data_IF_270048317205
#
_entry.id   IF_270048317205
#
_cell.length_a   1.000
_cell.length_b   1.000
_cell.length_c   1.000
_cell.angle_alpha   90.00
_cell.angle_beta   90.00
_cell.angle_gamma   90.00
#
_symmetry.space_group_name_H-M   'P 1'
#
loop_
_entity.id
_entity.type
_entity.pdbx_description
1 polymer ?
#
# COMPACT_ATOMS: atom_id res chain seq x y z
N UNK A 1 25.79 -43.26 -11.07
CA UNK A 1 25.01 -43.04 -9.92
C UNK A 1 25.25 -41.41 -9.52
N UNK A 2 26.14 -40.93 -10.08
CA UNK A 2 26.11 -39.13 -9.31
C UNK A 2 24.86 -38.27 -9.94
N UNK A 3 23.70 -38.96 -11.60
CA UNK A 3 23.51 -38.03 -12.28
C UNK A 3 21.82 -38.67 -11.71
N UNK A 4 21.72 -40.03 -10.68
CA UNK A 4 20.43 -40.05 -10.29
C UNK A 4 20.27 -39.28 -8.99
N UNK A 5 21.35 -39.48 -8.13
CA UNK A 5 21.32 -37.86 -6.88
C UNK A 5 21.04 -36.75 -7.47
N UNK A 6 21.24 -35.90 -8.60
CA UNK A 6 21.66 -34.74 -9.32
C UNK A 6 19.48 -34.85 -9.65
N UNK A 7 18.91 -36.05 -10.03
CA UNK A 7 17.60 -36.15 -10.89
C UNK A 7 17.08 -36.00 -9.45
N UNK A 8 17.24 -36.78 -8.67
CA UNK A 8 16.09 -36.63 -7.49
C UNK A 8 16.23 -35.22 -6.33
N UNK A 9 17.45 -34.72 -6.39
CA UNK A 9 17.67 -33.62 -6.00
C UNK A 9 16.80 -32.29 -6.42
N UNK A 10 16.64 -32.69 -8.18
CA UNK A 10 15.80 -31.58 -9.26
C UNK A 10 14.76 -32.46 -8.91
N UNK A 11 13.90 -33.37 -9.06
CA UNK A 11 12.79 -33.83 -9.02
C UNK A 11 12.00 -33.52 -7.18
N UNK A 12 13.03 -33.20 -6.06
CA UNK A 12 12.79 -33.17 -4.79
C UNK A 12 12.32 -31.38 -4.58
N UNK A 13 13.65 -30.89 -5.32
CA UNK A 13 13.32 -29.05 -5.46
C UNK A 13 12.05 -28.66 -6.04
N UNK A 14 12.15 -29.23 -7.30
CA UNK A 14 11.26 -28.85 -8.37
C UNK A 14 9.63 -29.10 -7.72
N UNK A 15 9.27 -30.03 -7.26
CA UNK A 15 8.14 -30.52 -6.30
C UNK A 15 7.79 -29.39 -5.35
N UNK A 16 8.92 -29.35 -4.33
CA UNK A 16 9.11 -28.20 -2.96
C UNK A 16 8.62 -27.02 -3.34
N UNK A 17 9.15 -26.34 -4.66
CA UNK A 17 8.92 -25.16 -5.39
C UNK A 17 7.24 -25.52 -5.79
N UNK A 18 6.99 -26.07 -6.47
CA UNK A 18 5.95 -26.25 -7.00
C UNK A 18 4.45 -26.43 -6.08
N UNK A 19 5.10 -27.24 -5.06
CA UNK A 19 4.39 -26.90 -3.78
C UNK A 19 3.73 -25.39 -2.90
N UNK A 20 4.95 -25.15 -3.08
CA UNK A 20 5.64 -23.80 -2.26
C UNK A 20 4.72 -22.20 -3.64
N UNK A 21 4.35 -22.50 -4.58
CA UNK A 21 4.38 -21.38 -5.54
C UNK A 21 2.78 -21.79 -5.78
N UNK A 22 1.94 -22.96 -5.22
CA UNK A 22 0.82 -22.80 -4.71
C UNK A 22 0.42 -23.27 -3.86
N UNK A 23 0.84 -23.33 -2.42
CA UNK A 23 0.41 -22.59 -1.28
C UNK A 23 0.73 -21.15 -0.83
N UNK A 24 1.73 -20.73 -1.58
CA UNK A 24 2.09 -19.30 -1.51
C UNK A 24 1.18 -18.50 -1.54
N UNK A 25 1.13 -17.06 -0.68
CA UNK A 25 -0.26 -16.72 -0.52
C UNK A 25 0.86 -15.33 -1.33
N UNK A 26 0.26 -14.19 -2.07
CA UNK A 26 0.13 -13.72 -3.07
C UNK A 26 1.22 -12.61 -2.26
N UNK A 27 0.62 -12.34 -0.76
CA UNK A 27 1.29 -11.10 0.16
C UNK A 27 3.53 -11.49 0.25
N UNK A 28 3.40 -13.37 0.40
CA UNK A 28 4.59 -13.90 0.83
C UNK A 28 5.22 -13.88 -0.13
N UNK A 29 5.26 -14.30 -1.85
CA UNK A 29 5.72 -14.29 -3.11
C UNK A 29 6.04 -12.68 -2.56
N UNK A 30 5.09 -11.96 -2.47
CA UNK A 30 5.79 -10.30 -3.10
C UNK A 30 6.58 -9.74 -2.08
N UNK A 31 6.50 -9.95 -0.80
CA UNK A 31 7.39 -9.80 0.04
C UNK A 31 8.92 -10.71 -0.33
N UNK A 32 8.94 -12.09 -0.61
CA UNK A 32 10.20 -12.58 -1.61
C UNK A 32 10.86 -11.58 -2.04
N UNK A 33 9.78 -11.14 -3.19
CA UNK A 33 10.43 -10.46 -4.50
C UNK A 33 10.98 -9.18 -3.95
N UNK A 34 10.32 -8.35 -3.17
CA UNK A 34 10.83 -7.20 -2.69
C UNK A 34 11.91 -7.56 -1.92
N UNK A 35 12.18 -8.51 -0.96
CA UNK A 35 13.44 -9.05 -0.14
C UNK A 35 14.77 -9.36 -1.11
N UNK A 36 14.03 -9.97 -2.30
CA UNK A 36 15.52 -10.21 -3.56
C UNK A 36 15.89 -9.01 -3.78
N UNK A 37 14.93 -7.75 -4.69
CA UNK A 37 15.38 -6.82 -5.04
C UNK A 37 16.44 -6.00 -3.98
N UNK A 38 15.57 -5.83 -2.23
CA UNK A 38 16.85 -5.15 -1.69
C UNK A 38 17.79 -5.67 -1.16
N UNK A 39 18.16 -7.15 -1.35
CA UNK A 39 19.22 -7.79 -1.46
C UNK A 39 20.06 -7.54 -2.28
N UNK A 40 19.58 -7.53 -3.33
CA UNK A 40 20.79 -7.22 -4.49
C UNK A 40 20.60 -6.05 -4.43
N UNK A 41 20.27 -5.13 -4.41
CA UNK A 41 20.78 -3.62 -4.59
C UNK A 41 21.54 -3.36 -2.96
N UNK A 42 21.25 -3.48 -2.28
CA UNK A 42 22.59 -4.12 -1.41
C UNK A 42 23.49 -4.51 -1.08
N UNK A 43 23.52 -5.96 -1.64
CA UNK A 43 24.99 -6.47 -2.60
C UNK A 43 25.59 -5.43 -3.41
N UNK A 44 25.09 -4.75 -4.70
CA UNK A 44 25.47 -4.18 -5.88
C UNK A 44 26.67 -2.54 -4.93
N UNK A 45 25.35 -1.95 -3.76
CA UNK A 45 26.36 -0.91 -3.48
C UNK A 45 27.26 -1.59 -2.56
N UNK A 46 27.32 -2.37 -1.67
CA UNK A 46 28.51 -2.69 -0.94
C UNK A 46 29.85 -3.31 -1.51
N UNK A 47 29.74 -3.98 -3.10
CA UNK A 47 30.62 -4.81 -4.00
C UNK A 47 30.83 -2.90 -5.04
N UNK A 48 30.18 -2.28 -4.64
CA UNK A 48 30.68 -0.57 -5.10
C UNK A 48 31.52 0.22 -4.13
N UNK A 49 31.50 -0.23 -3.00
CA UNK A 49 32.26 0.25 -1.51
C UNK A 49 33.22 -0.53 -1.66
N UNK A 50 33.23 -2.28 -1.47
CA UNK A 50 34.89 -2.42 -1.41
C UNK A 50 36.04 -1.92 -2.63
N UNK A 51 34.65 -1.77 -4.28
CA UNK A 51 36.16 -2.28 -5.00
C UNK A 51 36.36 0.18 -5.45
N UNK A 52 36.41 1.00 -4.28
CA UNK A 52 36.51 2.37 -4.29
C UNK A 52 35.84 3.19 -4.96
N UNK A 53 34.36 2.77 -4.96
CA UNK A 53 33.71 3.84 -5.65
C UNK A 53 32.56 4.17 -5.43
N UNK A 54 32.94 4.14 -3.75
CA UNK A 54 31.92 5.11 -2.94
C UNK A 54 31.06 6.22 -3.18
N UNK A 55 32.00 7.01 -4.11
CA UNK A 55 31.23 8.53 -4.55
C UNK A 55 30.40 8.37 -5.36
N UNK A 56 30.26 7.26 -6.11
CA UNK A 56 29.48 6.57 -7.52
C UNK A 56 28.43 6.56 -6.48
N UNK A 57 28.82 5.45 -5.93
CA UNK A 57 27.44 4.96 -4.71
C UNK A 57 26.54 5.96 -3.83
N UNK A 58 26.80 6.80 -3.57
CA UNK A 58 26.26 8.14 -2.67
C UNK A 58 25.61 8.95 -3.55
N UNK A 59 26.51 9.23 -5.47
CA UNK A 59 25.78 10.11 -6.37
C UNK A 59 24.57 9.22 -6.72
N UNK A 60 24.29 7.93 -7.05
CA UNK A 60 22.98 7.45 -7.56
C UNK A 60 22.23 7.18 -6.70
N UNK A 61 22.36 7.10 -5.54
CA UNK A 61 21.55 7.23 -3.87
C UNK A 61 20.77 8.55 -4.39
N UNK A 62 21.54 9.70 -4.42
CA UNK A 62 21.11 11.26 -4.54
C UNK A 62 20.53 11.34 -5.62
N UNK A 63 20.87 10.75 -6.59
CA UNK A 63 20.57 10.97 -7.96
C UNK A 63 18.88 10.03 -8.40
N UNK A 64 18.91 9.03 -7.45
CA UNK A 64 17.63 8.20 -7.32
C UNK A 64 16.38 9.28 -6.14
N UNK A 65 16.71 9.79 -5.57
CA UNK A 65 16.14 10.52 -4.37
C UNK A 65 14.85 11.15 -4.99
N UNK A 66 14.81 11.93 -6.44
CA UNK A 66 13.84 12.40 -7.12
C UNK A 66 12.71 11.92 -7.49
N UNK A 67 13.56 10.44 -8.12
CA UNK A 67 12.65 9.70 -8.59
C UNK A 67 11.63 9.00 -7.80
N UNK A 68 12.56 8.20 -7.17
CA UNK A 68 11.83 7.86 -5.28
C UNK A 68 10.43 8.72 -4.99
N UNK A 69 10.40 10.04 -4.85
CA UNK A 69 9.59 10.45 -4.61
C UNK A 69 8.49 11.40 -5.06
N UNK A 70 9.19 11.36 -6.59
CA UNK A 70 8.20 11.73 -7.71
C UNK A 70 7.46 10.38 -7.93
N UNK A 71 7.80 9.06 -7.75
CA UNK A 71 6.72 7.72 -8.32
C UNK A 71 6.15 7.60 -6.97
N UNK A 72 6.13 7.94 -5.60
CA UNK A 72 5.48 7.66 -4.30
C UNK A 72 4.34 8.88 -4.44
N UNK A 73 4.85 10.52 -4.77
CA UNK A 73 3.80 11.36 -5.07
C UNK A 73 2.62 10.99 -6.30
N UNK A 74 3.36 10.24 -7.45
CA UNK A 74 2.09 9.73 -8.18
C UNK A 74 1.20 8.99 -8.10
N UNK A 75 1.56 7.86 -7.12
CA UNK A 75 1.00 6.73 -6.15
C UNK A 75 -0.21 6.91 -5.30
N UNK A 76 0.08 8.26 -4.64
CA UNK A 76 -0.20 8.64 -3.59
C UNK A 76 -1.57 9.73 -4.24
N UNK A 77 -1.08 10.34 -5.36
CA UNK A 77 -1.57 11.18 -6.23
C UNK A 77 -3.21 10.33 -6.94
N UNK A 78 -3.02 9.01 -7.63
CA UNK A 78 -3.72 8.37 -7.91
C UNK A 78 -4.71 7.26 -7.11
N UNK A 79 -4.45 7.21 -6.13
CA UNK A 79 -4.85 6.47 -4.89
C UNK A 79 -5.73 7.72 -4.70
N UNK A 80 -5.63 9.14 -4.20
CA UNK A 80 -6.24 10.23 -4.11
C UNK A 80 -7.60 10.30 -5.20
N UNK A 81 -7.23 10.22 -6.43
CA UNK A 81 -7.86 10.40 -7.55
C UNK A 81 -9.32 9.15 -7.70
N UNK A 82 -8.78 7.88 -7.40
CA UNK A 82 -9.74 6.66 -7.25
C UNK A 82 -10.61 7.13 -6.39
N UNK A 83 -10.25 7.90 -5.00
CA UNK A 83 -10.95 7.87 -4.07
C UNK A 83 -11.82 9.03 -4.36
N UNK A 84 -11.39 9.96 -5.62
CA UNK A 84 -12.22 11.31 -5.64
C UNK A 84 -13.28 10.88 -6.54
N UNK A 85 -13.93 10.35 -7.62
CA UNK A 85 -14.51 9.95 -8.72
C UNK A 85 -15.61 9.58 -7.99
N UNK A 86 -16.50 10.95 -7.06
CA UNK A 86 -17.76 11.09 -6.98
C UNK A 86 -18.72 11.77 -7.70
N UNK A 87 -19.53 10.47 -8.07
CA UNK A 87 -20.86 10.80 -9.34
C UNK A 87 -21.48 12.42 -9.40
N UNK A 88 -21.11 13.08 -9.87
CA UNK A 88 -21.92 14.28 -10.61
C UNK A 88 -22.65 14.95 -9.53
N UNK A 89 -22.70 14.89 -8.43
CA UNK A 89 -23.97 15.49 -7.39
C UNK A 89 -23.11 16.56 -6.52
N UNK A 90 -22.71 17.53 -6.94
CA UNK A 90 -22.59 18.55 -6.10
C UNK A 90 -21.77 18.46 -5.05
N UNK A 91 -20.99 19.82 -4.12
CA UNK A 91 -20.42 19.73 -2.94
C UNK A 91 -21.32 18.81 -2.11
N UNK A 92 -21.10 17.89 -1.34
CA UNK A 92 -21.49 17.74 -0.32
C UNK A 92 -21.87 18.42 0.82
N UNK A 93 -23.48 18.45 1.16
CA UNK A 93 -24.14 19.24 2.02
C UNK A 93 -23.77 18.45 3.96
N UNK A 94 -24.11 19.62 4.73
CA UNK A 94 -23.93 19.36 5.97
C UNK A 94 -25.06 18.19 6.52
N UNK A 95 -26.24 18.42 5.78
CA UNK A 95 -27.16 17.27 6.28
C UNK A 95 -26.70 15.77 5.57
N UNK A 96 -26.30 15.65 4.34
CA UNK A 96 -25.41 14.26 3.90
C UNK A 96 -24.17 13.82 4.73
N UNK A 97 -23.60 14.90 4.88
CA UNK A 97 -22.44 14.37 5.66
C UNK A 97 -23.04 14.00 7.23
N UNK A 98 -24.32 14.13 7.64
CA UNK A 98 -24.73 13.92 9.02
C UNK A 98 -25.11 11.99 8.97
N UNK A 99 -25.92 12.29 8.22
CA UNK A 99 -26.48 11.20 7.44
C UNK A 99 -25.47 9.57 7.24
N UNK A 100 -24.16 10.39 6.69
CA UNK A 100 -23.35 9.56 6.10
C UNK A 100 -22.58 8.79 7.41
N UNK A 101 -22.45 9.76 8.84
CA UNK A 101 -21.67 9.35 9.70
C UNK A 101 -22.99 9.06 11.09
N UNK A 102 -23.97 8.97 10.64
CA UNK A 102 -24.98 8.67 11.23
C UNK A 102 -25.57 8.91 12.53
N UNK A 103 -25.44 10.27 12.52
CA UNK A 103 -25.28 11.44 13.26
C UNK A 103 -26.73 12.32 14.06
N UNK A 104 -26.94 12.79 14.89
CA UNK A 104 -28.08 13.87 14.85
C UNK A 104 -27.32 15.49 14.75
N UNK A 105 -28.66 16.35 13.74
CA UNK A 105 -28.05 17.94 13.50
C UNK A 105 -26.57 18.89 14.59
N UNK A 106 -27.07 17.84 15.92
CA UNK A 106 -26.61 18.72 16.97
C UNK A 106 -25.08 17.75 17.67
N UNK A 107 -24.80 16.81 16.65
CA UNK A 107 -23.47 15.97 16.93
C UNK A 107 -22.67 17.25 17.41
N UNK A 108 -21.92 16.58 18.30
CA UNK A 108 -20.52 17.70 19.06
C UNK A 108 -19.41 17.24 18.05
N UNK A 109 -18.35 17.98 17.94
CA UNK A 109 -16.70 17.33 17.32
C UNK A 109 -16.10 16.21 17.61
N UNK A 110 -16.17 16.01 19.46
CA UNK A 110 -16.09 14.86 19.59
C UNK A 110 -16.90 13.35 19.18
N UNK A 111 -17.86 13.49 19.26
CA UNK A 111 -19.00 13.12 18.42
C UNK A 111 -18.68 12.35 16.98
N UNK A 112 -18.55 13.60 16.19
CA UNK A 112 -18.44 13.42 14.93
C UNK A 112 -16.92 12.61 14.85
N UNK A 113 -15.64 13.23 15.72
CA UNK A 113 -14.71 12.15 15.46
C UNK A 113 -14.64 10.93 16.41
N UNK A 114 -15.64 10.38 16.68
CA UNK A 114 -15.51 8.99 17.39
C UNK A 114 -16.55 8.36 16.51
N UNK A 115 -17.67 8.81 15.91
CA UNK A 115 -18.06 8.03 14.79
C UNK A 115 -17.26 7.99 13.12
N UNK A 116 -16.33 9.03 12.74
CA UNK A 116 -15.40 9.19 11.91
C UNK A 116 -14.84 7.70 12.49
N UNK A 117 -13.93 7.96 13.33
CA UNK A 117 -13.24 6.91 13.73
C UNK A 117 -13.46 5.10 13.94
N UNK A 118 -14.71 5.00 14.25
CA UNK A 118 -15.60 3.82 14.65
C UNK A 118 -16.03 3.65 12.85
N UNK A 119 -15.97 3.91 11.90
CA UNK A 119 -16.88 3.78 10.62
C UNK A 119 -15.17 3.26 9.65
N UNK A 120 -14.44 3.79 9.85
CA UNK A 120 -12.97 3.85 9.28
C UNK A 120 -12.67 2.32 9.83
N UNK A 121 -12.49 2.34 10.94
CA UNK A 121 -12.18 0.72 11.68
C UNK A 121 -13.07 -0.38 11.05
N UNK A 122 -14.84 -0.06 10.91
CA UNK A 122 -15.65 -1.22 10.55
C UNK A 122 -15.03 -1.66 9.23
N UNK A 123 -14.71 -0.70 8.13
CA UNK A 123 -14.11 -0.58 6.88
C UNK A 123 -13.16 -1.01 6.24
N UNK A 124 -12.84 -1.57 7.24
CA UNK A 124 -11.45 -2.80 6.76
C UNK A 124 -10.97 -3.13 5.70
N UNK A 125 -10.22 -2.63 4.65
CA UNK A 125 -10.31 -3.48 3.51
C UNK A 125 -10.06 -5.30 3.50
N UNK A 126 -9.95 -5.78 4.52
CA UNK A 126 -10.19 -7.21 4.28
C UNK A 126 -11.33 -8.02 3.86
N UNK A 127 -12.51 -6.92 3.99
CA UNK A 127 -13.80 -6.89 4.18
C UNK A 127 -14.99 -6.03 3.50
N UNK A 128 -14.64 -6.08 1.93
CA UNK A 128 -15.86 -5.60 1.38
C UNK A 128 -15.89 -3.86 1.20
N UNK A 129 -14.62 -2.77 2.12
CA UNK A 129 -14.03 -1.34 1.90
C UNK A 129 -14.25 -0.57 0.85
N UNK A 130 -14.75 -0.13 -0.36
CA UNK A 130 -14.39 0.01 -1.29
C UNK A 130 -13.65 1.35 -0.92
N UNK A 131 -12.68 1.68 -1.32
CA UNK A 131 -11.78 2.74 -1.40
C UNK A 131 -12.84 4.35 -1.59
N UNK A 132 -13.80 4.18 -2.37
CA UNK A 132 -14.88 4.81 -2.55
C UNK A 132 -15.62 5.51 -1.52
N UNK A 133 -16.29 4.09 -0.57
CA UNK A 133 -17.01 4.68 1.18
C UNK A 133 -15.97 5.03 1.96
N UNK A 134 -14.95 4.89 1.81
CA UNK A 134 -13.75 5.65 3.25
C UNK A 134 -13.63 6.75 2.76
N UNK A 135 -13.62 6.95 0.94
CA UNK A 135 -13.37 8.17 1.07
C UNK A 135 -14.21 9.50 1.01
N UNK A 136 -15.59 8.77 1.27
CA UNK A 136 -17.25 9.69 1.27
C UNK A 136 -17.19 9.42 2.89
N UNK A 137 -16.49 8.87 3.60
CA UNK A 137 -17.39 9.17 4.73
C UNK A 137 -15.65 10.23 5.66
N UNK A 138 -14.82 10.29 4.49
CA UNK A 138 -13.31 11.36 4.99
C UNK A 138 -14.06 12.65 4.97
N UNK A 139 -14.88 12.52 3.25
CA UNK A 139 -15.60 13.95 3.40
C UNK A 139 -16.41 14.59 3.82
N UNK A 140 -17.55 13.64 4.44
CA UNK A 140 -18.34 14.01 5.83
C UNK A 140 -17.92 14.73 6.62
N UNK A 141 -16.95 14.35 7.00
CA UNK A 141 -16.26 14.58 8.41
C UNK A 141 -15.47 15.80 8.27
N UNK A 142 -15.10 16.06 7.03
CA UNK A 142 -14.55 16.99 6.16
C UNK A 142 -15.32 18.41 6.42
N UNK A 143 -16.52 18.16 5.95
CA UNK A 143 -17.18 19.23 6.13
C UNK A 143 -18.20 19.68 7.22
N UNK A 144 -18.07 18.80 8.17
CA UNK A 144 -18.82 18.95 9.61
C UNK A 144 -17.53 19.39 10.25
N UNK A 145 -16.68 19.44 10.27
CA UNK A 145 -15.28 20.19 10.57
C UNK A 145 -14.56 21.34 10.39
N UNK A 146 -15.30 21.75 8.84
CA UNK A 146 -14.77 22.96 8.22
C UNK A 146 -15.25 24.24 8.54
N UNK A 147 -17.17 23.51 8.93
CA UNK A 147 -17.74 24.96 9.67
C UNK A 147 -17.45 25.01 10.99
#
# INVERSE_FOLDING_TARGET
>A
MPYLLLALALLVGGFGLYRFILAANVRQVMALFLAVIILSIAAALFLLAITGRLPAALALLVALWPICTGLWMRYKRMARASAGTAPSGGPMTRDEALQILGLPADADEATIRAAHKTLIKKLHPDQDGSAWLAARINQARDVLLRE
#
